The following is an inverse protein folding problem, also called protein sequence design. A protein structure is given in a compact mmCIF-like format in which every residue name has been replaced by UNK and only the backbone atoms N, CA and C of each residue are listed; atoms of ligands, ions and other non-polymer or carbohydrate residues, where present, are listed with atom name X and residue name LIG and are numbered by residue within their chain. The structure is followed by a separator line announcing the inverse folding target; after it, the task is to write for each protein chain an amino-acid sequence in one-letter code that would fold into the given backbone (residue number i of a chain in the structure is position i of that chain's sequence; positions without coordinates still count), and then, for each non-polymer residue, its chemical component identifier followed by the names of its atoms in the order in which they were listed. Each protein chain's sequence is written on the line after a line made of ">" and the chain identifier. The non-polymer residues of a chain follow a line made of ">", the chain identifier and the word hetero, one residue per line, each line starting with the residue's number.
data_IF_802027476206
#
_entry.id   IF_802027476206
#
_cell.length_a   1.000
_cell.length_b   1.000
_cell.length_c   1.000
_cell.angle_alpha   90.00
_cell.angle_beta   90.00
_cell.angle_gamma   90.00
#
_symmetry.space_group_name_H-M   'P 1'
#
loop_
_entity.id
_entity.type
_entity.pdbx_description
1 polymer ?
#
# COMPACT_ATOMS: atom_id res chain seq x y z
N UNK A 1 -18.04 -19.03 -58.60
CA UNK A 1 -16.94 -18.17 -58.09
C UNK A 1 -17.18 -17.27 -57.06
N UNK A 2 -16.35 -17.43 -55.17
CA UNK A 2 -16.88 -17.64 -54.04
C UNK A 2 -16.72 -16.11 -53.93
N UNK A 3 -17.46 -16.25 -52.81
CA UNK A 3 -18.02 -14.74 -51.69
C UNK A 3 -16.81 -13.67 -51.43
N UNK A 4 -16.78 -12.26 -51.28
CA UNK A 4 -16.62 -11.98 -50.09
C UNK A 4 -17.15 -11.26 -49.80
N UNK A 5 -17.92 -11.17 -48.24
CA UNK A 5 -18.59 -10.05 -47.34
C UNK A 5 -17.43 -9.48 -46.87
N UNK A 6 -17.30 -7.78 -46.90
CA UNK A 6 -16.56 -7.32 -46.27
C UNK A 6 -17.24 -6.76 -44.95
N UNK A 7 -17.07 -7.52 -43.47
CA UNK A 7 -17.64 -6.49 -42.29
C UNK A 7 -16.45 -5.60 -41.91
N UNK A 8 -16.85 -4.60 -41.54
CA UNK A 8 -16.06 -3.70 -41.17
C UNK A 8 -16.21 -3.45 -39.69
N UNK A 9 -15.45 -4.00 -39.11
CA UNK A 9 -15.22 -4.19 -37.21
C UNK A 9 -14.93 -2.55 -36.44
N UNK A 10 -15.36 -1.84 -36.38
CA UNK A 10 -15.58 -0.66 -35.24
C UNK A 10 -14.54 -0.96 -34.07
N UNK A 11 -13.80 -0.10 -34.01
CA UNK A 11 -12.84 -0.43 -32.27
C UNK A 11 -13.43 -0.47 -31.23
N UNK A 12 -13.16 -1.88 -30.45
CA UNK A 12 -13.81 -1.94 -29.37
C UNK A 12 -13.55 -0.88 -28.11
N UNK A 13 -14.48 -0.04 -27.74
CA UNK A 13 -13.73 1.73 -27.31
C UNK A 13 -13.92 0.46 -25.68
N UNK A 14 -13.21 -0.12 -24.42
CA UNK A 14 -13.14 -0.48 -23.20
C UNK A 14 -14.00 0.78 -22.53
N UNK A 15 -14.81 0.67 -21.50
CA UNK A 15 -15.76 1.40 -20.58
C UNK A 15 -14.70 1.56 -19.57
N UNK A 16 -14.56 2.61 -19.67
CA UNK A 16 -13.36 4.07 -18.63
C UNK A 16 -13.97 3.42 -17.07
N UNK A 17 -13.45 3.04 -15.96
CA UNK A 17 -13.79 1.98 -15.10
C UNK A 17 -13.57 3.58 -13.95
N UNK A 18 -15.05 4.26 -14.06
CA UNK A 18 -15.63 5.01 -13.00
C UNK A 18 -14.76 4.93 -11.86
N UNK A 19 -14.37 5.68 -11.18
CA UNK A 19 -13.50 5.66 -9.48
C UNK A 19 -14.68 5.42 -8.26
N UNK A 20 -15.98 4.93 -8.55
CA UNK A 20 -16.94 5.63 -7.46
C UNK A 20 -17.56 4.01 -6.68
N UNK A 21 -16.95 2.99 -6.90
CA UNK A 21 -17.84 1.59 -6.45
C UNK A 21 -16.44 0.82 -5.45
N UNK A 22 -15.66 1.78 -4.54
CA UNK A 22 -14.44 0.73 -3.14
C UNK A 22 -15.07 1.41 -1.94
N UNK A 23 -15.91 1.74 -1.53
CA UNK A 23 -16.44 1.97 -0.35
C UNK A 23 -17.27 0.69 -0.23
N UNK A 24 -16.82 -0.19 0.13
CA UNK A 24 -17.53 -1.26 0.53
C UNK A 24 -17.04 -1.64 1.85
N UNK A 25 -17.40 -1.44 2.98
CA UNK A 25 -16.68 -1.83 4.28
C UNK A 25 -15.83 -2.95 4.64
N UNK A 26 -14.78 -3.22 4.80
CA UNK A 26 -13.46 -4.25 4.90
C UNK A 26 -13.52 -4.46 6.29
N UNK A 27 -14.59 -5.52 6.62
CA UNK A 27 -14.68 -6.29 7.67
C UNK A 27 -13.38 -7.66 7.76
N UNK A 28 -12.78 -6.73 8.65
CA UNK A 28 -11.20 -7.38 9.21
C UNK A 28 -11.32 -8.89 9.80
N UNK A 29 -12.23 -9.28 9.78
CA UNK A 29 -12.51 -10.80 10.67
C UNK A 29 -12.97 -11.69 9.89
N UNK A 30 -13.20 -11.69 8.55
CA UNK A 30 -13.99 -12.62 7.62
C UNK A 30 -12.74 -12.65 6.21
N UNK A 31 -11.34 -12.33 6.41
CA UNK A 31 -10.42 -12.84 5.01
C UNK A 31 -10.23 -13.96 5.03
N UNK A 32 -10.93 -15.45 4.21
CA UNK A 32 -10.97 -16.42 3.62
C UNK A 32 -9.65 -15.51 2.85
N UNK A 33 -8.55 -16.13 2.77
CA UNK A 33 -7.94 -15.94 1.62
C UNK A 33 -7.76 -16.71 0.31
N UNK A 34 -8.45 -16.28 -0.73
CA UNK A 34 -8.19 -16.86 -1.88
C UNK A 34 -6.76 -16.91 -2.27
N UNK A 35 -5.89 -17.59 -2.65
CA UNK A 35 -4.26 -17.58 -3.00
C UNK A 35 -4.47 -16.93 -4.19
N UNK A 36 -5.30 -16.44 -4.95
CA UNK A 36 -5.15 -15.85 -6.30
C UNK A 36 -5.26 -13.95 -6.54
N UNK A 37 -5.83 -13.74 -5.04
CA UNK A 37 -5.85 -11.95 -4.96
C UNK A 37 -4.06 -12.10 -4.59
N UNK A 38 -3.31 -11.97 -6.05
CA UNK A 38 -2.16 -10.49 -5.65
C UNK A 38 -2.51 -9.83 -4.69
N UNK A 39 -1.40 -10.13 -3.86
CA UNK A 39 -1.11 -9.23 -2.60
C UNK A 39 -1.18 -7.57 -3.31
N UNK A 40 -1.72 -6.87 -3.23
CA UNK A 40 -1.91 -5.89 -4.21
C UNK A 40 -0.53 -4.55 -3.44
N UNK A 41 0.57 -4.58 -4.36
CA UNK A 41 1.54 -4.07 -3.63
C UNK A 41 1.45 -2.19 -3.80
N UNK A 42 1.28 -1.99 -2.16
CA UNK A 42 1.21 -0.47 -1.49
C UNK A 42 2.10 0.41 -2.04
N UNK A 43 1.85 1.45 -3.11
CA UNK A 43 2.21 2.47 -3.38
C UNK A 43 2.20 3.28 -2.52
N UNK A 44 3.98 3.89 -2.09
CA UNK A 44 3.90 4.81 -1.72
C UNK A 44 4.13 5.96 -1.89
N UNK A 45 3.87 7.08 -1.09
CA UNK A 45 4.14 8.82 -1.62
C UNK A 45 4.62 8.77 -0.75
N UNK A 46 4.95 10.58 -0.62
CA UNK A 46 5.31 11.40 0.54
C UNK A 46 4.48 11.60 1.58
N UNK A 47 3.29 11.61 1.58
CA UNK A 47 2.35 11.75 2.58
C UNK A 47 2.48 10.74 3.29
N UNK A 48 2.28 9.00 3.20
CA UNK A 48 2.52 8.38 3.74
C UNK A 48 3.57 8.30 4.27
N UNK A 49 4.65 7.98 3.55
CA UNK A 49 6.29 8.29 4.01
C UNK A 49 6.21 9.07 5.34
N UNK A 50 5.58 10.78 5.40
CA UNK A 50 5.43 11.75 6.13
C UNK A 50 4.74 11.14 7.76
N UNK A 51 3.47 10.32 7.69
CA UNK A 51 2.95 9.88 9.06
C UNK A 51 3.32 8.57 9.41
N UNK A 52 4.33 7.53 8.22
CA UNK A 52 4.71 6.45 9.19
C UNK A 52 6.30 7.31 10.00
N UNK A 53 7.06 8.24 9.33
CA UNK A 53 8.31 8.35 9.57
C UNK A 53 7.91 9.55 11.08
N UNK A 54 7.25 10.27 11.16
CA UNK A 54 6.49 11.05 12.01
C UNK A 54 6.18 9.95 13.59
N UNK A 55 5.11 8.72 13.09
CA UNK A 55 4.49 8.28 14.04
C UNK A 55 6.07 7.08 14.56
N UNK A 56 6.91 6.50 13.81
CA UNK A 56 8.56 5.99 14.41
C UNK A 56 9.06 7.05 14.63
N UNK A 57 9.64 8.27 14.36
CA UNK A 57 10.11 9.25 15.29
C UNK A 57 9.56 9.19 16.69
N UNK A 58 8.48 9.46 16.72
CA UNK A 58 7.56 10.09 18.06
C UNK A 58 7.29 8.85 19.20
N UNK A 59 7.38 7.58 18.49
CA UNK A 59 7.89 6.64 19.54
C UNK A 59 9.37 6.56 19.79
N UNK A 60 9.98 6.90 19.44
CA UNK A 60 11.68 7.17 19.65
C UNK A 60 12.30 8.05 20.67
N UNK A 61 11.02 9.18 20.41
CA UNK A 61 11.61 10.16 21.40
C UNK A 61 10.64 10.33 22.82
N UNK A 62 9.61 9.37 22.51
CA UNK A 62 8.93 9.39 23.84
C UNK A 62 9.86 7.65 24.84
N UNK A 63 11.05 7.29 24.50
CA UNK A 63 11.54 6.88 25.04
C UNK A 63 11.29 5.08 24.59
N UNK A 64 10.93 4.81 24.03
CA UNK A 64 10.51 3.48 23.50
C UNK A 64 11.49 2.94 22.98
N UNK A 65 12.53 2.10 23.13
CA UNK A 65 13.51 1.29 22.87
C UNK A 65 13.51 1.05 21.95
N UNK A 66 14.28 0.62 20.64
CA UNK A 66 13.99 0.02 19.84
C UNK A 66 15.34 -1.28 19.71
N UNK A 67 14.45 -2.32 19.18
CA UNK A 67 15.15 -3.63 18.92
C UNK A 67 16.50 -3.55 18.49
N UNK A 68 17.22 -4.87 18.72
CA UNK A 68 18.69 -4.96 18.00
C UNK A 68 17.97 -5.17 16.84
N UNK A 69 17.06 -5.28 16.19
CA UNK A 69 16.24 -5.36 14.74
C UNK A 69 15.88 -4.55 14.56
N UNK A 70 15.67 -3.12 14.49
CA UNK A 70 14.88 -1.97 14.59
C UNK A 70 14.06 -2.00 15.50
N UNK A 71 12.58 -1.21 14.26
CA UNK A 71 11.58 -1.20 14.93
C UNK A 71 10.60 -2.36 15.66
N UNK A 72 10.39 -2.40 16.90
CA UNK A 72 9.42 -3.21 17.25
C UNK A 72 8.14 -3.48 16.80
N UNK A 73 7.42 -4.49 16.67
CA UNK A 73 6.05 -4.50 16.68
C UNK A 73 5.10 -3.31 17.21
N UNK A 74 5.16 -3.14 18.37
CA UNK A 74 4.24 -2.11 19.01
C UNK A 74 4.90 -0.43 18.34
N UNK A 75 5.49 -0.28 17.74
CA UNK A 75 6.31 1.01 17.47
C UNK A 75 5.40 0.73 15.64
N UNK A 76 5.62 -0.05 15.09
CA UNK A 76 5.20 -0.71 13.57
C UNK A 76 3.95 -0.62 13.70
N UNK A 77 2.83 -0.73 14.61
CA UNK A 77 1.32 -0.39 14.52
C UNK A 77 0.98 0.45 14.88
N UNK A 78 1.59 1.22 15.74
CA UNK A 78 1.44 3.12 15.63
C UNK A 78 1.84 3.81 14.29
N UNK A 79 2.77 3.16 13.61
CA UNK A 79 2.98 3.82 12.12
C UNK A 79 1.35 3.22 11.55
N UNK A 80 0.90 2.20 10.95
CA UNK A 80 0.26 1.87 10.63
C UNK A 80 -0.86 2.54 10.78
N UNK A 81 -1.54 2.17 12.02
CA UNK A 81 -2.26 3.37 12.40
C UNK A 81 -2.45 4.97 12.42
N UNK A 82 -1.32 5.36 12.27
CA UNK A 82 -0.80 6.92 11.72
C UNK A 82 -1.49 6.80 10.29
N UNK A 83 -0.60 5.83 9.50
CA UNK A 83 -0.69 6.35 8.13
C UNK A 83 -2.26 5.64 7.66
N UNK A 84 -2.77 4.88 8.31
CA UNK A 84 -3.98 4.37 8.30
C UNK A 84 -4.94 5.77 8.06
N UNK A 85 -4.94 6.71 9.00
CA UNK A 85 -5.89 7.70 9.54
C UNK A 85 -5.48 8.37 8.81
N UNK A 86 -4.24 8.96 8.52
CA UNK A 86 -3.90 10.21 7.80
C UNK A 86 -4.23 10.11 6.21
N UNK A 87 -3.92 8.90 6.02
CA UNK A 87 -4.22 8.28 4.19
C UNK A 87 -5.91 7.52 3.70
N UNK A 88 -6.27 7.60 4.43
CA UNK A 88 -7.59 6.52 4.48
C UNK A 88 -6.91 5.01 3.67
N UNK A 89 -5.81 4.27 3.87
CA UNK A 89 -5.37 3.26 3.29
C UNK A 89 -5.28 2.65 4.34
N UNK A 90 -5.19 0.80 4.01
CA UNK A 90 -4.76 -0.05 4.88
C UNK A 90 -3.47 -0.25 4.63
N UNK A 91 -2.34 -0.87 5.40
CA UNK A 91 -1.29 -0.98 5.19
C UNK A 91 -0.99 -1.85 6.37
N UNK A 92 -0.15 -3.17 6.11
CA UNK A 92 0.15 -4.13 6.75
C UNK A 92 1.57 -3.87 7.20
N UNK A 93 1.96 -4.61 8.44
CA UNK A 93 3.19 -5.01 9.09
C UNK A 93 4.62 -4.94 8.05
N UNK A 94 4.32 -5.86 6.84
CA UNK A 94 5.20 -6.45 5.82
C UNK A 94 5.05 -4.96 5.05
N UNK A 95 4.22 -4.23 4.55
CA UNK A 95 4.42 -3.41 3.67
C UNK A 95 4.97 -2.02 4.42
N UNK A 96 5.04 -1.55 5.65
CA UNK A 96 6.35 -1.04 6.32
C UNK A 96 7.18 -1.30 6.42
N UNK A 97 7.40 -2.52 6.57
CA UNK A 97 9.04 -2.98 6.68
C UNK A 97 9.51 -2.96 5.35
N UNK A 98 9.07 -3.61 4.48
CA UNK A 98 9.06 -3.27 3.23
C UNK A 98 9.74 -1.61 2.77
N UNK A 99 8.85 -0.62 2.68
CA UNK A 99 9.20 0.55 2.48
C UNK A 99 10.09 1.11 3.50
N UNK A 100 10.46 0.81 4.74
CA UNK A 100 11.54 1.33 5.30
C UNK A 100 12.64 0.56 5.16
N UNK A 101 13.26 -0.84 4.26
CA UNK A 101 14.17 -0.98 3.43
C UNK A 101 14.17 -0.16 2.47
N UNK A 102 13.28 0.10 2.25
CA UNK A 102 13.31 0.99 0.35
C UNK A 102 14.14 2.88 1.07
N UNK A 103 13.45 3.24 2.02
CA UNK A 103 14.03 4.34 2.45
C UNK A 103 15.45 4.33 2.75
N UNK A 104 15.72 2.90 3.23
CA UNK A 104 17.19 3.21 4.40
C UNK A 104 18.12 2.80 2.63
N UNK A 105 17.23 2.41 1.30
CA UNK A 105 18.67 2.28 0.40
C UNK A 105 19.01 3.52 -0.21
N UNK A 106 17.55 4.29 -0.65
CA UNK A 106 17.55 5.83 -0.91
C UNK A 106 17.81 6.54 -0.22
N UNK A 107 18.07 6.55 1.22
CA UNK A 107 19.10 8.11 1.91
C UNK A 107 20.71 7.02 2.31
N UNK A 108 20.98 5.54 1.90
CA UNK A 108 22.13 5.73 2.12
C UNK A 108 22.80 5.88 0.99
N UNK A 109 22.53 5.74 -0.14
CA UNK A 109 22.96 6.84 -1.36
C UNK A 109 23.48 8.15 -1.50
N UNK A 110 22.79 9.15 -0.53
CA UNK A 110 22.99 10.30 -0.30
C UNK A 110 24.01 10.88 0.83
N UNK A 111 25.03 9.85 1.03
CA UNK A 111 26.45 10.10 1.69
C UNK A 111 27.34 10.35 1.01
#
# INVERSE_FOLDING_TARGET
>A
MAHQQQSSAAPIRAPRPTYASYTEYIDTNNIQVNPTTKIRQVRWNDKMDGFMITALVNQVLAGHKRSDNGFTSFQVSKAIESVTKGCGVVVSDKNVMARLKTLKKEYAEVN
#
